data_IF_162655575089
#
_entry.id   IF_162655575089
#
_cell.length_a   1.000
_cell.length_b   1.000
_cell.length_c   1.000
_cell.angle_alpha   90.00
_cell.angle_beta   90.00
_cell.angle_gamma   90.00
#
_symmetry.space_group_name_H-M   'P 1'
#
loop_
_entity.id
_entity.type
_entity.pdbx_description
1 polymer ?
#
# COMPACT_ATOMS: atom_id res chain seq x y z
N UNK A 1 2.86 -8.67 0.96
CA UNK A 1 3.00 -7.40 0.60
C UNK A 1 4.01 -6.94 1.11
N UNK A 2 5.24 -6.32 0.87
CA UNK A 2 6.56 -6.24 1.74
C UNK A 2 7.08 -5.31 1.75
N UNK A 3 7.53 -4.29 2.39
CA UNK A 3 8.34 -3.35 2.69
C UNK A 3 9.08 -3.06 3.59
N UNK A 4 10.28 -3.06 2.70
CA UNK A 4 11.76 -3.21 3.50
C UNK A 4 12.45 -1.98 3.62
N UNK A 5 13.69 -1.40 4.19
CA UNK A 5 14.08 -1.13 4.48
C UNK A 5 16.16 -1.06 4.56
N UNK A 6 16.66 -0.43 3.62
CA UNK A 6 18.00 -0.74 3.64
C UNK A 6 18.44 0.42 3.24
N UNK A 7 20.07 0.70 4.03
CA UNK A 7 20.73 1.35 3.70
C UNK A 7 21.31 1.68 2.68
N UNK A 8 22.03 3.08 2.11
CA UNK A 8 22.38 3.67 0.97
C UNK A 8 23.72 2.80 0.79
N UNK A 9 24.40 2.48 1.90
CA UNK A 9 25.75 1.58 1.90
C UNK A 9 25.91 0.53 1.77
N UNK A 10 24.87 -0.10 1.29
CA UNK A 10 24.79 -1.26 1.53
C UNK A 10 24.09 -1.78 0.06
N UNK A 11 24.90 -2.89 -0.68
CA UNK A 11 24.59 -3.18 -2.00
C UNK A 11 23.22 -3.47 -2.61
N UNK A 12 22.64 -2.98 -3.89
CA UNK A 12 21.59 -3.60 -4.00
C UNK A 12 21.63 -4.92 -4.55
N UNK A 13 19.87 -5.83 -3.92
CA UNK A 13 20.05 -6.97 -4.13
C UNK A 13 18.75 -7.04 -5.15
N UNK A 14 18.50 -8.31 -6.01
CA UNK A 14 17.64 -8.88 -6.65
C UNK A 14 16.27 -8.99 -5.97
N UNK A 15 15.84 -9.22 -5.04
CA UNK A 15 15.08 -9.29 -3.98
C UNK A 15 14.06 -7.63 -3.22
N UNK A 16 14.93 -6.84 -3.50
CA UNK A 16 14.97 -5.35 -3.34
C UNK A 16 13.16 -4.51 -3.94
N UNK A 17 13.21 -5.01 -5.18
CA UNK A 17 12.00 -4.56 -6.01
C UNK A 17 12.35 -2.93 -6.28
N UNK A 18 10.92 -2.53 -6.21
CA UNK A 18 11.24 -0.95 -6.22
C UNK A 18 11.74 -0.30 -5.24
N UNK A 19 12.36 0.72 -5.44
CA UNK A 19 13.81 0.99 -4.61
C UNK A 19 13.19 2.96 -4.57
N UNK A 20 13.25 3.03 -3.39
CA UNK A 20 12.82 4.58 -3.27
C UNK A 20 13.73 5.33 -2.04
N UNK A 21 15.02 6.39 -2.45
CA UNK A 21 15.52 7.10 -1.66
C UNK A 21 14.42 7.96 -0.75
N UNK A 22 14.25 7.85 0.39
CA UNK A 22 13.43 9.23 0.93
C UNK A 22 14.15 10.29 1.85
N UNK A 23 16.14 10.04 1.69
CA UNK A 23 16.79 11.35 2.53
C UNK A 23 16.42 12.68 1.24
N UNK A 24 16.34 13.64 2.51
CA UNK A 24 16.55 15.17 1.59
C UNK A 24 17.96 15.41 0.67
N UNK A 25 18.94 14.33 1.27
CA UNK A 25 20.53 14.52 1.35
C UNK A 25 20.55 13.18 0.21
N UNK A 26 21.41 13.29 -0.68
CA UNK A 26 22.23 12.17 -1.01
C UNK A 26 23.23 11.93 -0.53
N UNK A 27 22.92 10.57 -0.37
CA UNK A 27 24.10 9.70 0.43
C UNK A 27 25.80 10.17 -0.38
N UNK A 28 26.84 10.39 0.50
CA UNK A 28 27.48 11.21 0.19
C UNK A 28 28.72 9.89 -0.21
N UNK A 29 29.30 10.40 -1.45
CA UNK A 29 30.28 9.44 -2.04
C UNK A 29 30.29 7.93 -2.60
N UNK A 30 28.23 8.07 -2.91
CA UNK A 30 27.83 7.41 -4.23
C UNK A 30 27.44 7.84 -5.02
N UNK A 31 27.11 7.13 -6.33
CA UNK A 31 26.79 7.89 -7.55
C UNK A 31 25.13 7.41 -7.66
N UNK A 32 24.68 7.76 -8.90
CA UNK A 32 23.51 7.41 -8.59
C UNK A 32 22.96 5.86 -9.61
N UNK A 33 23.83 5.09 -10.18
CA UNK A 33 23.98 4.36 -10.68
C UNK A 33 24.05 3.52 -9.73
N UNK A 34 24.93 3.10 -8.65
CA UNK A 34 25.40 2.46 -7.75
C UNK A 34 24.09 2.15 -6.81
N UNK A 35 23.39 3.37 -6.51
CA UNK A 35 22.49 2.67 -5.37
C UNK A 35 20.83 2.15 -6.28
N UNK A 36 20.89 2.44 -7.67
CA UNK A 36 19.92 1.61 -8.10
C UNK A 36 18.37 2.17 -7.60
N UNK A 37 18.44 3.45 -7.54
CA UNK A 37 16.76 4.12 -7.28
C UNK A 37 16.44 3.93 -8.82
N UNK A 38 14.66 3.89 -8.10
CA UNK A 38 14.16 3.96 -9.21
C UNK A 38 12.86 5.17 -9.03
N UNK A 39 13.20 6.47 -7.62
CA UNK A 39 12.74 7.45 -7.79
C UNK A 39 13.61 7.67 -6.26
N UNK A 40 13.87 9.09 -6.59
CA UNK A 40 14.23 10.13 -5.33
C UNK A 40 12.99 10.81 -4.52
N UNK A 41 11.96 10.19 -3.10
CA UNK A 41 11.04 10.74 -2.89
C UNK A 41 11.62 11.98 -1.68
N UNK A 42 11.99 13.18 -2.23
CA UNK A 42 12.48 13.81 -0.79
C UNK A 42 11.30 14.85 -0.29
N UNK A 43 9.92 14.73 -0.43
CA UNK A 43 8.78 14.87 0.08
C UNK A 43 8.75 14.50 1.03
N UNK A 44 8.95 12.76 1.11
CA UNK A 44 9.07 12.03 2.56
C UNK A 44 9.65 12.77 3.04
N UNK A 45 10.83 13.16 2.84
CA UNK A 45 11.74 13.75 3.87
C UNK A 45 11.30 14.39 5.15
N UNK A 46 11.80 14.53 6.65
CA UNK A 46 11.49 15.47 7.67
C UNK A 46 12.37 16.52 7.18
N UNK A 47 11.76 17.96 7.69
CA UNK A 47 12.20 19.23 7.15
C UNK A 47 12.87 19.26 7.70
N UNK A 48 14.02 20.47 7.11
CA UNK A 48 15.44 20.68 7.75
C UNK A 48 15.43 21.33 9.01
N UNK A 49 14.46 22.23 9.62
CA UNK A 49 13.85 22.01 10.61
C UNK A 49 14.06 21.24 11.94
N UNK A 50 13.16 20.37 10.87
CA UNK A 50 12.82 18.87 12.54
C UNK A 50 14.49 18.16 12.14
N UNK A 51 14.91 18.33 11.12
CA UNK A 51 16.19 17.33 11.03
C UNK A 51 17.23 17.82 12.12
N UNK A 52 17.39 19.04 12.28
CA UNK A 52 18.51 20.02 12.97
C UNK A 52 18.15 19.90 14.46
N UNK A 53 16.70 19.96 14.49
CA UNK A 53 16.14 20.07 15.71
C UNK A 53 16.12 18.96 16.52
N UNK A 54 16.27 17.48 15.59
CA UNK A 54 16.03 16.05 16.13
C UNK A 54 17.68 15.71 16.33
N UNK A 55 18.58 16.12 15.78
CA UNK A 55 20.22 16.02 16.28
C UNK A 55 20.73 14.61 16.28
N UNK A 56 19.75 13.68 15.91
CA UNK A 56 19.68 12.20 16.49
C UNK A 56 19.73 12.02 17.80
N UNK A 57 19.33 12.93 19.12
CA UNK A 57 18.99 12.55 20.21
C UNK A 57 17.97 11.51 20.81
N UNK A 58 18.84 10.16 21.14
CA UNK A 58 17.63 9.44 21.29
C UNK A 58 16.68 9.84 22.37
N UNK A 59 16.60 10.85 23.07
CA UNK A 59 15.72 11.54 24.34
C UNK A 59 14.89 12.48 23.35
N UNK A 60 14.77 13.03 21.72
CA UNK A 60 14.20 13.52 21.09
C UNK A 60 13.17 12.41 20.55
N UNK A 61 13.45 11.37 20.43
CA UNK A 61 13.10 10.57 19.56
C UNK A 61 11.27 10.36 19.53
N UNK A 62 10.54 10.17 20.87
CA UNK A 62 9.26 10.12 20.91
C UNK A 62 8.81 11.77 20.09
N UNK A 63 9.18 12.48 20.13
CA UNK A 63 8.86 14.30 20.02
C UNK A 63 9.07 14.20 18.32
N UNK A 64 10.07 13.88 17.66
CA UNK A 64 10.28 13.58 16.68
C UNK A 64 9.80 12.76 15.97
N UNK A 65 9.13 11.86 16.33
CA UNK A 65 7.78 10.92 15.94
C UNK A 65 6.85 11.54 15.65
N UNK A 66 6.13 12.42 16.58
CA UNK A 66 4.90 13.73 16.83
C UNK A 66 4.83 14.42 15.87
N UNK A 67 6.00 15.20 15.80
CA UNK A 67 6.18 16.45 14.62
C UNK A 67 6.69 15.95 13.11
N UNK A 68 7.42 14.68 13.15
CA UNK A 68 7.50 14.18 11.60
C UNK A 68 6.03 13.39 11.03
N UNK A 69 5.17 12.80 11.84
CA UNK A 69 3.70 12.36 11.56
C UNK A 69 3.08 12.95 10.72
N UNK A 70 2.75 14.57 11.77
CA UNK A 70 2.43 15.71 11.22
C UNK A 70 3.13 16.37 10.14
N UNK A 71 4.63 16.50 9.56
CA UNK A 71 4.75 16.71 7.91
C UNK A 71 4.37 15.57 7.02
N UNK A 72 4.52 14.31 7.78
CA UNK A 72 3.57 13.64 6.61
C UNK A 72 1.89 13.47 6.52
N UNK A 73 1.59 14.41 7.12
CA UNK A 73 0.00 15.03 6.76
C UNK A 73 -0.10 15.80 5.83
N UNK A 74 0.89 16.50 5.42
CA UNK A 74 0.93 17.06 4.13
C UNK A 74 0.52 17.15 2.82
N UNK A 75 -0.14 17.81 2.05
CA UNK A 75 -1.14 16.91 0.62
C UNK A 75 0.04 16.02 0.02
N UNK A 76 1.02 17.35 -0.72
CA UNK A 76 2.61 16.39 -1.39
C UNK A 76 2.93 15.11 -0.64
N UNK A 77 3.11 14.93 0.56
CA UNK A 77 3.47 13.59 0.90
C UNK A 77 2.55 12.68 1.01
N UNK A 78 0.96 13.32 0.82
CA UNK A 78 0.19 12.03 1.32
C UNK A 78 0.49 11.61 -0.10
N UNK A 79 -0.36 12.52 -1.00
CA UNK A 79 -0.22 11.43 -2.73
C UNK A 79 1.30 10.62 -2.47
N UNK A 80 2.44 11.26 -2.52
CA UNK A 80 3.58 10.70 -2.64
C UNK A 80 3.11 9.10 -1.91
N UNK A 81 2.80 8.65 -0.47
CA UNK A 81 2.80 8.52 0.42
C UNK A 81 1.18 7.09 -0.47
N UNK A 82 0.72 7.22 -0.96
CA UNK A 82 -0.40 6.88 -1.77
C UNK A 82 -0.12 6.00 -3.24
N UNK A 83 0.92 6.62 -3.89
CA UNK A 83 1.65 5.98 -4.71
C UNK A 83 2.49 4.99 -4.73
N UNK A 84 3.82 4.95 -3.28
CA UNK A 84 4.01 4.17 -2.66
C UNK A 84 3.16 3.04 -2.10
N UNK A 85 2.22 3.07 -1.20
CA UNK A 85 1.30 2.16 -1.20
C UNK A 85 0.45 1.18 -2.31
N UNK A 86 0.53 2.01 -3.46
CA UNK A 86 -0.24 1.36 -4.24
C UNK A 86 0.73 0.07 -5.06
N UNK A 87 2.50 0.97 -5.49
CA UNK A 87 3.74 0.21 -5.70
C UNK A 87 3.77 -1.01 -4.64
N UNK A 88 3.65 -0.74 -3.36
CA UNK A 88 4.09 -1.64 -2.37
C UNK A 88 2.96 -3.21 -2.68
N UNK A 89 1.90 -3.14 -3.30
CA UNK A 89 0.78 -4.15 -3.36
C UNK A 89 0.92 -5.22 -4.36
N UNK A 90 1.92 -4.58 -5.39
CA UNK A 90 2.47 -5.09 -6.65
C UNK A 90 3.82 -5.64 -6.55
N UNK A 91 4.25 -5.40 -5.63
CA UNK A 91 5.64 -6.52 -5.13
C UNK A 91 6.40 -6.07 -4.42
N UNK A 92 7.66 -5.96 -4.04
CA UNK A 92 8.45 -5.61 -2.52
C UNK A 92 8.76 -3.92 -3.32
N UNK A 93 8.75 -3.26 -2.15
CA UNK A 93 8.98 -1.70 -1.84
C UNK A 93 10.18 -1.18 -0.79
N UNK A 94 11.00 -0.96 -1.22
CA UNK A 94 12.35 -1.21 -0.80
C UNK A 94 12.67 0.60 -0.01
N UNK A 95 12.75 0.79 0.75
CA UNK A 95 13.07 2.44 1.59
C UNK A 95 14.59 2.51 1.47
N UNK A 96 15.08 3.33 0.95
CA UNK A 96 16.57 3.60 1.11
C UNK A 96 16.61 4.58 1.51
N UNK A 97 17.73 4.65 2.84
CA UNK A 97 18.22 5.86 3.76
C UNK A 97 19.67 5.33 3.92
N UNK A 98 20.19 6.82 4.14
CA UNK A 98 21.90 7.22 4.15
C UNK A 98 22.20 7.76 5.72
N UNK A 99 20.96 7.13 6.62
CA UNK A 99 21.52 7.77 8.17
C UNK A 99 21.95 6.27 8.63
N UNK A 100 23.20 6.91 9.58
CA UNK A 100 23.87 5.99 10.34
C UNK A 100 23.27 5.15 11.58
N UNK A 101 22.07 5.76 11.89
CA UNK A 101 21.24 4.82 13.08
C UNK A 101 20.08 4.13 12.28
N UNK A 102 20.53 3.06 12.47
CA UNK A 102 19.07 2.16 12.04
C UNK A 102 17.69 2.07 12.54
N UNK A 103 18.01 2.11 14.28
CA UNK A 103 16.73 2.50 14.42
C UNK A 103 15.92 3.47 14.76
N UNK A 104 16.31 4.57 14.61
CA UNK A 104 15.86 5.90 14.88
C UNK A 104 16.54 6.56 13.52
N UNK A 105 15.69 6.59 12.37
CA UNK A 105 15.52 7.03 11.02
C UNK A 105 14.07 7.36 10.49
N UNK A 106 14.11 8.21 9.69
CA UNK A 106 12.94 8.74 8.77
C UNK A 106 12.18 7.41 8.27
N UNK A 107 13.19 6.37 7.67
CA UNK A 107 12.47 4.59 6.50
C UNK A 107 11.48 4.23 7.76
N UNK A 108 12.24 3.72 9.13
CA UNK A 108 11.17 3.52 10.36
C UNK A 108 10.14 4.01 10.40
N UNK A 109 9.55 5.41 10.74
CA UNK A 109 8.22 6.00 10.38
C UNK A 109 7.69 5.88 9.07
N UNK A 110 8.11 6.24 8.03
CA UNK A 110 7.28 6.08 6.29
C UNK A 110 7.66 4.68 6.16
N UNK A 111 7.70 3.29 6.78
CA UNK A 111 7.77 2.41 6.98
C UNK A 111 6.51 1.81 7.54
N UNK A 112 6.29 2.19 8.49
CA UNK A 112 5.39 2.22 9.34
C UNK A 112 3.73 3.36 9.07
N UNK A 113 4.11 4.27 8.31
CA UNK A 113 2.87 4.83 7.71
C UNK A 113 1.97 3.99 6.76
N UNK A 114 3.44 3.86 5.68
CA UNK A 114 2.66 2.82 4.92
C UNK A 114 2.28 1.53 5.19
N UNK A 115 2.42 0.80 5.92
CA UNK A 115 2.19 -0.40 6.91
C UNK A 115 0.61 0.08 7.50
N UNK A 116 0.75 1.06 7.89
CA UNK A 116 -0.48 1.31 8.32
C UNK A 116 -2.06 1.96 7.53
N UNK A 117 -1.03 2.86 6.42
CA UNK A 117 -2.48 3.17 5.28
C UNK A 117 -2.53 1.66 4.47
N UNK A 118 -2.07 0.61 3.79
CA UNK A 118 -2.16 -0.70 3.33
C UNK A 118 -3.26 -0.91 4.29
N UNK A 119 -3.02 -1.26 5.62
CA UNK A 119 -4.17 -2.29 6.39
C UNK A 119 -5.19 -1.49 6.55
N UNK A 120 -5.04 -0.43 6.54
CA UNK A 120 -6.71 0.87 7.07
C UNK A 120 -7.87 0.30 5.34
N UNK A 121 -6.89 0.45 3.98
CA UNK A 121 -7.32 0.12 2.90
C UNK A 121 -8.18 -0.97 3.09
N UNK A 122 -7.30 -2.12 3.34
CA UNK A 122 -7.65 -3.36 2.93
C UNK A 122 -8.91 -3.74 4.18
N UNK A 123 -9.40 -3.24 5.29
CA UNK A 123 -10.02 -3.05 6.18
C UNK A 123 -11.99 -2.27 4.91
N UNK A 124 -11.49 -1.15 4.24
CA UNK A 124 -12.21 -0.90 3.93
C UNK A 124 -13.02 -1.29 2.33
N UNK A 125 -12.44 -2.32 1.71
CA UNK A 125 -12.51 -3.33 0.58
C UNK A 125 -13.47 -4.10 1.12
N UNK A 126 -13.33 -4.68 2.35
CA UNK A 126 -13.33 -5.62 3.09
C UNK A 126 -14.66 -5.47 3.35
N UNK A 127 -15.02 -4.60 3.85
CA UNK A 127 -17.06 -4.10 4.09
C UNK A 127 -17.59 -4.20 3.25
N UNK A 128 -17.22 -3.82 1.33
CA UNK A 128 -17.97 -3.73 0.38
C UNK A 128 -18.08 -5.40 0.15
N UNK A 129 -17.71 -6.47 0.61
CA UNK A 129 -17.81 -7.77 -0.17
C UNK A 129 -19.23 -8.52 0.78
N UNK A 130 -19.49 -8.36 1.48
CA UNK A 130 -20.43 -9.27 2.55
C UNK A 130 -21.96 -8.09 1.87
N UNK A 131 -22.51 -8.38 0.43
CA UNK A 131 -23.75 -8.09 0.43
C UNK A 131 -24.88 -9.41 0.74
N UNK A 132 -25.64 -8.79 1.47
CA UNK A 132 -27.36 -9.72 1.96
C UNK A 132 -27.34 -11.25 0.85
N UNK A 133 -27.03 -12.42 1.64
CA UNK A 133 -27.66 -13.34 0.87
C UNK A 133 -29.18 -13.54 0.85
N UNK A 134 -29.67 -12.90 -0.10
CA UNK A 134 -31.45 -13.21 0.39
C UNK A 134 -31.74 -14.16 -0.66
N UNK A 135 -32.09 -15.27 0.29
CA UNK A 135 -31.75 -16.58 -0.23
C UNK A 135 -33.16 -17.13 -1.48
N UNK A 136 -33.23 -17.71 -2.04
CA UNK A 136 -34.01 -18.31 -2.82
C UNK A 136 -35.40 -18.43 -2.16
N UNK A 137 -36.13 -17.86 -2.72
CA UNK A 137 -37.71 -18.87 -2.71
C UNK A 137 -38.21 -19.21 -3.89
N UNK A 138 -38.04 -20.42 -4.65
CA UNK A 138 -39.13 -20.58 -5.51
C UNK A 138 -40.12 -20.34 -5.85
N UNK A 139 -40.69 -20.05 -6.60
CA UNK A 139 -42.81 -20.07 -7.05
C UNK A 139 -42.22 -20.07 -7.98
N UNK A 140 -42.91 -21.63 -8.43
CA UNK A 140 -43.11 -21.97 -9.90
C UNK A 140 -44.28 -22.31 -9.73
N UNK A 141 -45.24 -20.94 -10.43
CA UNK A 141 -46.61 -21.71 -11.26
C UNK A 141 -46.88 -20.56 -12.35
N UNK A 142 -46.86 -21.21 -13.51
CA UNK A 142 -47.13 -20.29 -14.54
C UNK A 142 -47.61 -21.41 -15.62
N UNK A 143 -48.56 -21.73 -15.72
CA UNK A 143 -49.30 -22.36 -16.76
C UNK A 143 -49.19 -21.69 -17.95
N UNK A 144 -49.71 -22.45 -18.99
CA UNK A 144 -50.89 -22.25 -19.95
C UNK A 144 -52.05 -23.55 -20.19
N UNK A 145 -52.82 -22.93 -20.24
CA UNK A 145 -53.70 -24.07 -20.98
C UNK A 145 -53.81 -23.40 -22.28
N UNK A 146 -53.93 -24.29 -22.98
CA UNK A 146 -54.13 -24.45 -24.79
C UNK A 146 -54.38 -25.78 -25.24
N UNK A 147 -55.53 -25.63 -25.89
CA UNK A 147 -56.60 -26.60 -26.48
C UNK A 147 -56.66 -27.28 -27.80
N UNK A 148 -57.24 -28.43 -27.79
CA UNK A 148 -57.33 -29.35 -28.99
C UNK A 148 -56.35 -29.94 -29.58
N UNK A 149 -56.56 -31.24 -29.73
CA UNK A 149 -56.71 -32.14 -30.85
C UNK A 149 -57.34 -33.60 -30.58
N UNK A 150 -58.02 -34.04 -30.72
CA UNK A 150 -58.22 -35.62 -31.66
C UNK A 150 -57.27 -36.00 -32.83
N UNK A 151 -57.34 -37.00 -33.17
CA UNK A 151 -58.01 -38.29 -33.15
C UNK A 151 -57.64 -39.97 -33.06
N UNK A 152 -58.61 -41.06 -33.00
CA UNK A 152 -58.09 -42.00 -33.63
C UNK A 152 -57.79 -43.32 -32.57
N UNK A 153 -58.58 -44.13 -32.31
CA UNK A 153 -58.14 -45.67 -32.12
C UNK A 153 -59.59 -46.20 -32.43
N UNK A 154 -58.46 -47.28 -33.55
CA UNK A 154 -59.46 -48.49 -34.09
C UNK A 154 -60.46 -48.97 -33.37
N UNK A 155 -61.30 -49.98 -33.85
CA UNK A 155 -62.21 -51.25 -34.04
C UNK A 155 -63.26 -51.26 -34.51
N UNK A 156 -62.89 -52.11 -35.96
CA UNK A 156 -63.17 -53.39 -36.21
C UNK A 156 -64.71 -53.61 -36.11
N UNK A 157 -65.22 -54.78 -37.05
CA UNK A 157 -66.65 -54.84 -37.09
C UNK A 157 -67.23 -54.94 -38.49
#
# INVERSE_FOLDING_TARGET
MTIRIKRAYEPPAPGDGYRVLIDRLWPRGLRGEELRLDVWAKVLSPSDRLRRWFGHDPRRWRAFLSRYREELRAPATREMLGELARRARRGTLTLVYAARDEAHNNAVVVRAELARRLRSRARVTGRRRRGPATGRRRARRGAPAASRRTPCRRARG
#
